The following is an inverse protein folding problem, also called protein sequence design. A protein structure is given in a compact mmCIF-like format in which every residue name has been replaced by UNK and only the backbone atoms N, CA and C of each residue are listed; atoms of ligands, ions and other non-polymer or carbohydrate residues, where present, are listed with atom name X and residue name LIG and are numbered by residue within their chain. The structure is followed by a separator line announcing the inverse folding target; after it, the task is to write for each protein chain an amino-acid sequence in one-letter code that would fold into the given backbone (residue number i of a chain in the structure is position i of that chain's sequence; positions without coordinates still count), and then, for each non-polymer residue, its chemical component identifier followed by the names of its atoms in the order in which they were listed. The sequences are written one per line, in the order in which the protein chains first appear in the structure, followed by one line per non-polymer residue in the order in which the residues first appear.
data_IF_069587867025
#
_entry.id   IF_069587867025
#
_cell.length_a   1.000
_cell.length_b   1.000
_cell.length_c   1.000
_cell.angle_alpha   90.00
_cell.angle_beta   90.00
_cell.angle_gamma   90.00
#
_symmetry.space_group_name_H-M   'P 1'
#
loop_
_entity.id
_entity.type
_entity.pdbx_description
1 polymer ?
#
# COMPACT_ATOMS: atom_id res chain seq x y z
N UNK A 1 -16.99 -5.51 8.31
CA UNK A 1 -15.13 -6.01 8.24
C UNK A 1 -15.22 -6.75 9.81
N UNK A 2 -14.64 -7.94 9.87
CA UNK A 2 -14.56 -9.13 10.96
C UNK A 2 -13.24 -8.21 11.87
N UNK A 3 -12.40 -7.88 11.31
CA UNK A 3 -10.99 -7.45 12.28
C UNK A 3 -11.23 -6.20 12.96
N UNK A 4 -12.47 -5.40 12.08
CA UNK A 4 -12.07 -3.91 12.48
C UNK A 4 -12.55 -3.92 14.16
N UNK A 5 -13.59 -4.82 14.72
CA UNK A 5 -13.84 -4.57 16.44
C UNK A 5 -12.02 -5.00 17.17
N UNK A 6 -11.35 -5.09 16.37
CA UNK A 6 -10.29 -5.76 17.31
C UNK A 6 -9.14 -4.68 17.07
N UNK A 7 -9.72 -3.47 16.40
CA UNK A 7 -8.71 -2.68 16.04
C UNK A 7 -7.74 -2.94 14.78
N UNK A 8 -7.61 -4.00 13.58
CA UNK A 8 -7.05 -4.52 12.93
C UNK A 8 -7.51 -3.80 11.39
N UNK A 9 -6.73 -3.19 10.94
CA UNK A 9 -6.92 -2.75 9.33
C UNK A 9 -6.21 -3.50 8.57
N UNK A 10 -6.87 -3.78 7.31
CA UNK A 10 -6.69 -4.82 6.59
C UNK A 10 -6.55 -4.09 4.94
N UNK A 11 -5.50 -3.57 4.41
CA UNK A 11 -5.55 -3.15 2.77
C UNK A 11 -4.62 -3.67 1.84
N UNK A 12 -4.88 -3.75 0.35
CA UNK A 12 -4.11 -4.11 -0.43
C UNK A 12 -3.16 -2.57 -1.00
N UNK A 13 -1.91 -3.05 -0.85
CA UNK A 13 -1.08 -1.65 -1.79
C UNK A 13 -0.53 -2.07 -2.80
N UNK A 14 -0.71 -1.17 -3.76
CA UNK A 14 0.17 -1.53 -5.21
C UNK A 14 1.34 -0.66 -5.23
N UNK A 15 2.81 -1.18 -5.05
CA UNK A 15 3.76 -0.62 -5.21
C UNK A 15 4.32 0.33 -6.58
N UNK A 16 3.33 -0.12 -7.22
CA UNK A 16 3.81 0.15 -8.88
C UNK A 16 5.00 -0.43 -9.63
N UNK A 17 5.56 -0.35 -10.45
CA UNK A 17 6.53 -0.84 -11.05
C UNK A 17 8.24 -0.53 -10.73
N UNK A 18 8.53 -1.27 -9.70
CA UNK A 18 9.35 -0.59 -8.81
C UNK A 18 11.47 -1.17 -8.66
N UNK A 19 12.38 -0.79 -9.13
CA UNK A 19 13.53 -0.92 -9.42
C UNK A 19 14.15 -1.91 -8.19
N UNK A 20 13.65 -2.73 -8.63
CA UNK A 20 14.07 -4.04 -8.02
C UNK A 20 14.99 -5.05 -8.50
N UNK A 21 15.43 -6.26 -7.91
CA UNK A 21 15.57 -7.40 -8.76
C UNK A 21 14.30 -7.81 -9.45
N UNK A 22 13.59 -8.09 -8.90
CA UNK A 22 12.05 -8.52 -9.89
C UNK A 22 11.66 -7.14 -10.87
N UNK A 23 11.46 -6.32 -10.50
CA UNK A 23 11.67 -5.10 -11.25
C UNK A 23 12.48 -4.94 -12.57
N UNK A 24 13.63 -4.73 -12.20
CA UNK A 24 14.53 -4.89 -13.21
C UNK A 24 15.31 -3.30 -13.56
N UNK A 25 15.80 -2.92 -13.89
CA UNK A 25 16.43 -1.79 -14.27
C UNK A 25 15.58 -0.58 -14.92
N UNK A 26 14.80 -1.60 -15.91
CA UNK A 26 13.63 -0.77 -16.50
C UNK A 26 12.57 0.00 -16.12
N UNK A 27 12.08 -0.62 -14.76
CA UNK A 27 10.95 0.10 -13.41
C UNK A 27 11.32 1.55 -13.40
N UNK A 28 10.12 2.27 -13.29
CA UNK A 28 9.91 3.67 -13.67
C UNK A 28 9.78 4.22 -12.08
N UNK A 29 10.13 3.77 -10.82
CA UNK A 29 9.66 4.15 -9.77
C UNK A 29 11.28 3.77 -8.80
N UNK A 30 11.78 4.48 -7.77
CA UNK A 30 12.85 3.88 -7.16
C UNK A 30 12.02 3.59 -6.05
N UNK A 31 13.13 2.76 -4.85
CA UNK A 31 12.11 1.71 -4.17
C UNK A 31 11.78 2.90 -3.37
N UNK A 32 11.96 3.88 -2.64
CA UNK A 32 11.79 5.01 -2.10
C UNK A 32 9.92 5.15 -1.88
N UNK A 33 10.04 5.20 -3.50
CA UNK A 33 8.12 5.66 -3.50
C UNK A 33 7.59 4.41 -3.77
N UNK A 34 7.85 3.34 -4.38
CA UNK A 34 7.35 1.84 -4.11
C UNK A 34 6.75 1.67 -2.70
N UNK A 35 7.87 1.79 -1.57
CA UNK A 35 7.86 1.65 -0.23
C UNK A 35 6.88 2.83 1.01
N UNK A 36 7.16 4.30 -0.05
CA UNK A 36 5.76 4.69 0.59
C UNK A 36 4.41 4.78 0.99
N UNK A 37 3.67 4.35 0.07
CA UNK A 37 2.38 3.81 -0.25
C UNK A 37 2.17 2.55 0.92
N UNK A 38 3.11 1.64 0.94
CA UNK A 38 3.09 0.47 2.27
C UNK A 38 3.66 0.71 3.84
N UNK A 39 4.33 1.81 3.54
CA UNK A 39 4.68 2.60 4.91
C UNK A 39 3.41 3.37 5.64
N UNK A 40 2.90 4.36 4.47
CA UNK A 40 1.24 5.08 4.61
C UNK A 40 0.26 3.94 5.46
N UNK A 41 0.12 2.82 4.97
CA UNK A 41 -1.19 1.73 5.18
C UNK A 41 -0.27 1.40 6.41
N UNK A 42 0.49 0.74 7.10
CA UNK A 42 0.92 0.64 7.94
C UNK A 42 0.96 1.20 9.17
N UNK A 43 1.04 2.75 9.14
CA UNK A 43 1.01 3.59 9.93
C UNK A 43 -0.12 4.42 10.10
N UNK A 44 -1.30 3.52 9.32
CA UNK A 44 -2.40 4.65 9.54
C UNK A 44 -3.22 4.04 10.97
N UNK A 45 -4.46 5.56 11.23
CA UNK A 45 -5.08 5.66 12.50
C UNK A 45 -5.68 5.16 12.74
N UNK A 46 -6.24 4.20 13.65
CA UNK A 46 -6.93 3.32 14.29
C UNK A 46 -8.17 3.29 13.31
N UNK A 47 -8.99 4.65 13.54
CA UNK A 47 -9.99 5.11 12.03
C UNK A 47 -9.53 5.11 10.82
N UNK A 48 -8.88 4.90 10.24
CA UNK A 48 -8.05 4.75 8.46
C UNK A 48 -9.48 3.72 8.17
N UNK A 49 -8.61 3.70 6.63
CA UNK A 49 -9.52 2.54 5.80
C UNK A 49 -9.48 0.94 6.08
N UNK A 50 -10.12 0.17 5.49
CA UNK A 50 -10.06 -0.79 6.02
C UNK A 50 -10.57 -1.70 4.39
N UNK A 51 -10.12 -3.09 4.16
CA UNK A 51 -10.83 -3.26 2.76
C UNK A 51 -10.66 -2.74 1.13
N UNK A 52 -10.06 -1.87 1.07
CA UNK A 52 -9.48 -1.12 -0.09
C UNK A 52 -8.33 -1.47 -0.52
N UNK A 53 -7.78 -1.21 -1.80
CA UNK A 53 -7.02 -1.41 -2.98
C UNK A 53 -6.24 0.26 -2.70
N UNK A 54 -4.96 0.12 -2.59
CA UNK A 54 -4.29 1.45 -2.65
C UNK A 54 -3.00 1.34 -3.58
N UNK A 55 -2.56 2.93 -4.08
CA UNK A 55 -1.24 3.10 -4.69
C UNK A 55 -1.35 4.56 -4.00
N UNK A 56 0.25 4.89 -3.58
CA UNK A 56 0.24 6.08 -2.93
C UNK A 56 -0.24 6.85 -2.18
N UNK A 57 -1.09 6.18 -1.20
CA UNK A 57 -2.47 6.68 -0.90
C UNK A 57 -3.67 7.14 -1.14
N UNK A 58 -3.66 6.61 -2.43
CA UNK A 58 -5.06 6.88 -2.94
C UNK A 58 -5.79 5.81 -3.11
N UNK A 59 -7.21 5.45 -3.51
CA UNK A 59 -7.83 4.02 -3.77
C UNK A 59 -7.86 4.26 -4.70
N UNK A 60 -7.36 3.00 -5.38
CA UNK A 60 -7.75 2.93 -6.71
C UNK A 60 -8.89 1.27 -7.26
N UNK A 61 -9.20 1.54 -8.45
CA UNK A 61 -10.34 0.36 -8.45
C UNK A 61 -9.52 -1.17 -8.35
N UNK A 62 -10.27 -2.26 -8.06
CA UNK A 62 -9.72 -3.71 -7.96
C UNK A 62 -10.03 -4.23 -9.16
#
# INVERSE_FOLDING_TARGET
YEMRPRGILVNSVCPGWVKTNMGGPGATRDVADGAAGIVWAATLPPDGPTGGFFRDGQAIPW
#
